data_IF_043116041518
#
_entry.id   IF_043116041518
#
_cell.length_a   1.000
_cell.length_b   1.000
_cell.length_c   1.000
_cell.angle_alpha   90.00
_cell.angle_beta   90.00
_cell.angle_gamma   90.00
#
_symmetry.space_group_name_H-M   'P 1'
#
loop_
_entity.id
_entity.type
_entity.pdbx_description
1 polymer ?
#
# COMPACT_ATOMS: atom_id res chain seq x y z
N UNK A 1 6.83 1.03 -7.64
CA UNK A 1 8.16 0.52 -7.76
C UNK A 1 8.35 -0.80 -6.45
N UNK A 2 7.87 -0.23 -4.91
CA UNK A 2 8.85 -1.01 -4.32
C UNK A 2 8.10 -2.51 -4.23
N UNK A 3 7.19 -2.79 -4.74
CA UNK A 3 6.87 -4.39 -5.29
C UNK A 3 7.55 -4.75 -6.45
N UNK A 4 8.45 -4.33 -7.26
CA UNK A 4 8.92 -4.51 -8.30
C UNK A 4 10.67 -4.38 -7.64
N UNK A 5 10.72 -3.70 -6.55
CA UNK A 5 12.38 -3.79 -6.14
C UNK A 5 11.74 -4.64 -4.91
N UNK A 6 10.96 -5.85 -4.55
CA UNK A 6 11.02 -6.61 -3.50
C UNK A 6 10.94 -7.71 -4.01
N UNK A 7 10.59 -7.75 -5.60
CA UNK A 7 10.13 -9.05 -6.23
C UNK A 7 11.87 -9.47 -7.23
N UNK A 8 12.35 -8.59 -7.33
CA UNK A 8 13.49 -8.47 -7.76
C UNK A 8 14.62 -8.89 -6.71
N UNK A 9 14.50 -8.37 -5.69
CA UNK A 9 15.21 -8.69 -4.21
C UNK A 9 15.18 -10.33 -3.72
N UNK A 10 13.77 -10.59 -4.14
CA UNK A 10 13.06 -12.31 -3.81
C UNK A 10 14.12 -13.13 -4.87
N UNK A 11 13.94 -12.60 -5.78
CA UNK A 11 15.54 -13.78 -6.49
C UNK A 11 16.48 -14.21 -6.36
N UNK A 12 16.87 -12.90 -5.73
CA UNK A 12 18.28 -13.06 -5.18
C UNK A 12 18.83 -13.56 -3.64
N UNK A 13 17.72 -13.41 -2.86
CA UNK A 13 17.53 -13.74 -1.46
C UNK A 13 16.04 -14.27 -1.19
N UNK A 14 16.15 -15.86 -0.61
CA UNK A 14 14.83 -16.64 -0.34
C UNK A 14 14.50 -16.32 0.59
N UNK A 15 14.48 -15.73 1.80
CA UNK A 15 13.63 -15.17 2.80
C UNK A 15 12.50 -15.37 2.68
N UNK A 16 11.83 -16.01 3.49
CA UNK A 16 9.97 -16.03 3.35
C UNK A 16 9.35 -14.55 4.31
N UNK A 17 10.55 -13.76 4.93
CA UNK A 17 10.16 -12.25 5.09
C UNK A 17 10.01 -11.52 4.56
N UNK A 18 10.57 -11.32 3.11
CA UNK A 18 10.72 -10.34 1.88
C UNK A 18 9.39 -11.10 1.61
N UNK A 19 9.08 -12.24 1.20
CA UNK A 19 8.00 -12.94 0.24
C UNK A 19 6.68 -12.49 1.16
N UNK A 20 6.89 -12.69 2.49
CA UNK A 20 5.09 -11.76 3.05
C UNK A 20 5.18 -10.30 3.01
N UNK A 21 6.56 -9.51 3.08
CA UNK A 21 6.22 -7.48 3.24
C UNK A 21 6.26 -7.89 1.31
N UNK A 22 6.25 -8.34 0.42
CA UNK A 22 5.41 -8.40 -1.16
C UNK A 22 4.18 -8.47 -1.15
N UNK A 23 3.70 -9.89 -0.84
CA UNK A 23 2.52 -10.01 -0.45
C UNK A 23 1.61 -8.70 0.54
N UNK A 24 1.95 -8.74 1.66
CA UNK A 24 1.50 -7.64 2.62
C UNK A 24 1.17 -6.08 1.63
N UNK A 25 2.23 -5.71 0.91
CA UNK A 25 2.23 -4.56 -0.02
C UNK A 25 1.21 -4.20 -1.10
N UNK A 26 0.70 -5.67 -1.48
CA UNK A 26 -0.06 -5.43 -2.51
C UNK A 26 -1.59 -5.47 -2.03
N UNK A 27 -1.50 -6.90 -1.24
CA UNK A 27 -3.10 -6.29 -0.41
C UNK A 27 -3.20 -5.31 0.10
N UNK A 28 -2.27 -4.63 0.77
CA UNK A 28 -2.02 -2.77 1.46
C UNK A 28 -3.04 -2.35 0.25
N UNK A 29 -2.05 -2.45 -0.96
CA UNK A 29 -3.02 -1.44 -2.06
C UNK A 29 -4.05 -2.04 -2.62
N UNK A 30 -4.40 -3.02 -2.96
CA UNK A 30 -5.91 -3.34 -3.15
C UNK A 30 -6.89 -3.14 -2.51
N UNK A 31 -6.59 -3.08 -0.70
CA UNK A 31 -7.32 -2.84 -0.27
C UNK A 31 -7.84 -1.23 0.37
N UNK A 32 -6.40 -0.89 -0.16
CA UNK A 32 -6.73 1.07 0.45
C UNK A 32 -6.45 2.07 -1.00
N UNK A 33 -6.33 1.26 -2.10
CA UNK A 33 -5.65 2.52 -2.86
C UNK A 33 -6.84 2.65 -4.34
N UNK A 34 -7.67 1.41 -4.28
CA UNK A 34 -8.73 0.80 -5.57
C UNK A 34 -9.91 1.78 -5.45
N UNK A 35 -9.84 2.74 -6.11
CA UNK A 35 -10.96 3.62 -6.73
C UNK A 35 -12.38 2.61 -6.87
N UNK A 36 -13.59 3.35 -7.20
CA UNK A 36 -14.72 2.49 -7.70
C UNK A 36 -14.54 2.04 -9.12
N UNK A 37 -14.12 2.37 -9.66
CA UNK A 37 -13.90 1.75 -10.86
C UNK A 37 -13.29 0.89 -10.75
N UNK A 38 -12.23 0.63 -9.88
CA UNK A 38 -11.46 -0.63 -9.64
C UNK A 38 -9.67 -0.43 -9.96
N UNK A 39 -9.33 1.03 -10.47
CA UNK A 39 -8.29 1.19 -11.01
C UNK A 39 -7.89 1.10 -9.20
N UNK A 40 -6.38 1.87 -9.61
CA UNK A 40 -5.69 2.65 -8.12
C UNK A 40 -5.82 4.14 -8.47
N UNK A 41 -6.08 4.71 -7.61
CA UNK A 41 -6.10 6.06 -7.08
C UNK A 41 -4.40 6.71 -6.84
N UNK A 42 -4.51 7.98 -6.77
CA UNK A 42 -3.08 8.60 -6.94
C UNK A 42 -2.08 8.63 -6.12
N UNK A 43 -2.94 8.88 -4.65
CA UNK A 43 -2.51 9.77 -3.47
C UNK A 43 -3.45 9.77 -2.45
N UNK A 44 -3.06 9.24 -1.33
CA UNK A 44 -3.33 9.81 -0.05
C UNK A 44 -2.94 11.68 0.22
N UNK A 45 -3.42 12.04 1.03
CA UNK A 45 -3.02 14.12 1.61
C UNK A 45 -2.01 13.13 2.56
N UNK A 46 -1.29 13.90 2.76
CA UNK A 46 0.22 13.75 4.08
C UNK A 46 -1.29 14.59 5.38
N UNK A 47 -1.88 15.42 5.23
CA UNK A 47 -2.92 15.78 5.97
C UNK A 47 -4.03 15.18 6.97
N UNK A 48 -4.68 15.49 7.63
CA UNK A 48 -5.81 15.09 8.39
C UNK A 48 -6.05 15.86 9.42
N UNK A 49 -7.06 16.47 8.64
CA UNK A 49 -7.72 17.34 9.78
C UNK A 49 -6.59 18.58 10.23
N UNK A 50 -5.74 18.93 8.91
CA UNK A 50 -4.89 19.73 8.76
C UNK A 50 -3.43 20.09 9.45
N UNK A 51 -3.41 18.85 9.96
CA UNK A 51 -2.12 18.53 10.36
C UNK A 51 -1.56 17.53 9.88
N UNK A 52 -0.40 17.37 9.10
CA UNK A 52 0.40 16.33 8.82
C UNK A 52 0.49 15.07 9.69
N UNK A 53 0.62 14.35 8.64
CA UNK A 53 0.59 12.59 9.49
C UNK A 53 -0.16 12.26 10.53
N UNK A 54 -1.00 12.94 10.87
CA UNK A 54 -1.76 12.87 12.30
C UNK A 54 -2.57 11.85 12.28
N UNK A 55 -3.01 11.51 10.98
CA UNK A 55 -3.96 9.86 11.27
C UNK A 55 -3.07 8.39 11.46
N UNK A 56 -1.42 8.91 10.97
CA UNK A 56 -0.47 7.46 11.45
C UNK A 56 0.06 7.27 12.53
N UNK A 57 0.35 8.51 13.15
CA UNK A 57 1.14 8.79 14.34
C UNK A 57 0.14 8.27 15.52
N UNK A 58 0.75 8.23 16.46
CA UNK A 58 0.14 7.76 17.94
C UNK A 58 0.53 9.05 19.25
N UNK A 59 -0.08 8.88 20.05
CA UNK A 59 0.34 9.64 21.49
C UNK A 59 0.79 8.50 22.03
N UNK A 60 1.74 8.83 23.23
CA UNK A 60 2.46 7.81 24.19
C UNK A 60 1.06 7.26 25.38
N UNK A 61 0.26 7.73 25.44
CA UNK A 61 -1.02 7.73 26.30
C UNK A 61 -2.01 6.95 25.24
N UNK A 62 -2.32 6.83 23.84
CA UNK A 62 -2.83 5.96 23.73
C UNK A 62 -2.30 4.44 23.32
N UNK A 63 -0.88 4.28 23.63
CA UNK A 63 -0.21 3.28 23.40
C UNK A 63 0.59 2.38 24.70
N UNK A 64 0.40 3.47 25.69
CA UNK A 64 1.69 2.94 27.07
C UNK A 64 1.14 1.80 27.53
N UNK A 65 -0.47 1.74 27.81
CA UNK A 65 -0.80 0.07 28.54
C UNK A 65 -1.05 -0.91 27.81
N UNK A 66 -0.49 -0.85 26.36
CA UNK A 66 -0.35 -1.93 25.29
C UNK A 66 0.89 -3.11 25.88
N UNK A 67 0.57 -4.38 26.29
CA UNK A 67 1.62 -5.18 27.05
C UNK A 67 2.44 -5.88 25.40
N UNK A 68 3.82 -5.58 26.48
CA UNK A 68 4.68 -5.55 26.00
C UNK A 68 4.84 -4.46 24.55
N UNK A 69 4.63 -3.36 24.35
CA UNK A 69 4.76 -2.97 23.28
C UNK A 69 5.97 -2.46 23.04
N UNK A 70 6.77 -1.94 23.84
CA UNK A 70 8.51 -1.36 23.52
C UNK A 70 9.50 -2.54 23.80
N UNK A 71 8.84 -3.99 23.22
CA UNK A 71 9.75 -5.07 22.52
C UNK A 71 9.46 -4.63 21.72
N UNK A 72 8.41 -4.54 20.66
CA UNK A 72 7.89 -4.63 19.34
C UNK A 72 8.05 -3.28 18.80
N UNK A 73 8.23 -1.90 19.31
CA UNK A 73 8.41 -0.84 18.63
C UNK A 73 9.15 0.10 19.64
N UNK A 74 9.71 0.80 19.05
CA UNK A 74 10.68 1.91 19.64
C UNK A 74 9.59 3.16 19.95
N UNK A 75 9.37 3.04 21.38
CA UNK A 75 8.42 4.16 22.45
C UNK A 75 9.36 5.14 23.06
N UNK A 76 9.07 6.28 23.33
CA UNK A 76 10.10 6.91 23.95
C UNK A 76 8.05 7.92 24.37
N UNK A 77 7.99 8.63 25.76
CA UNK A 77 6.93 9.37 26.43
C UNK A 77 7.34 10.81 25.49
N UNK A 78 8.56 10.91 25.21
CA UNK A 78 8.17 12.71 24.48
C UNK A 78 8.17 12.46 23.09
N UNK A 79 7.83 11.32 22.45
CA UNK A 79 7.98 10.74 21.21
C UNK A 79 9.35 11.01 20.43
N UNK A 80 8.75 10.66 19.34
CA UNK A 80 10.22 10.54 18.37
C UNK A 80 9.84 11.47 16.95
N UNK A 81 8.76 12.04 16.56
CA UNK A 81 8.49 13.24 16.24
C UNK A 81 7.67 14.16 16.28
N UNK A 82 7.81 15.01 16.74
CA UNK A 82 6.63 16.42 17.25
C UNK A 82 6.08 16.02 18.44
N UNK A 83 6.49 15.51 19.70
CA UNK A 83 5.93 14.82 20.49
C UNK A 83 5.08 14.02 20.39
N UNK A 84 4.86 13.10 18.96
CA UNK A 84 3.93 11.78 18.79
C UNK A 84 4.95 10.46 18.14
N UNK A 85 4.43 9.57 18.28
CA UNK A 85 5.47 8.24 18.14
C UNK A 85 4.98 7.91 16.59
N UNK A 86 6.04 7.54 15.95
CA UNK A 86 6.07 7.01 14.40
C UNK A 86 6.97 5.73 14.90
N UNK A 87 5.51 4.94 14.52
CA UNK A 87 6.09 3.21 15.17
C UNK A 87 7.37 3.19 14.30
N UNK A 88 8.42 2.76 14.58
CA UNK A 88 9.43 1.84 14.29
C UNK A 88 9.87 0.53 15.23
N UNK A 89 9.68 -0.60 14.06
CA UNK A 89 9.85 -2.12 14.16
C UNK A 89 11.12 -2.08 14.74
N UNK A 90 11.03 -3.05 16.01
CA UNK A 90 12.14 -3.63 16.49
C UNK A 90 12.22 -5.12 16.60
N UNK A 91 10.95 -5.97 16.91
CA UNK A 91 10.59 -6.95 16.48
C UNK A 91 9.40 -7.10 15.92
N UNK A 92 9.11 -8.07 15.22
CA UNK A 92 8.26 -8.66 14.34
C UNK A 92 6.68 -8.79 15.38
N UNK A 93 5.93 -7.95 15.43
CA UNK A 93 4.71 -7.45 16.59
C UNK A 93 3.38 -8.72 16.22
N UNK A 94 3.02 -9.02 17.16
CA UNK A 94 1.82 -10.01 17.31
C UNK A 94 0.72 -9.18 16.57
N UNK A 95 0.04 -10.18 15.62
CA UNK A 95 -1.38 -9.92 15.17
C UNK A 95 -2.12 -8.65 15.89
N UNK A 96 -2.60 -9.76 17.32
CA UNK A 96 -3.21 -8.56 18.29
C UNK A 96 -2.55 -7.48 18.81
N UNK A 97 -1.74 -6.94 18.69
CA UNK A 97 -0.96 -5.53 18.90
C UNK A 97 -1.21 -4.65 17.80
N UNK A 98 -0.71 -5.60 16.26
CA UNK A 98 -1.41 -4.96 15.06
C UNK A 98 -2.83 -4.67 14.89
N UNK A 99 -3.75 -5.30 15.12
CA UNK A 99 -5.25 -5.12 15.40
C UNK A 99 -5.33 -4.06 16.26
N UNK A 100 -4.69 -4.15 17.42
CA UNK A 100 -5.87 -2.87 18.40
C UNK A 100 -4.86 -1.63 18.41
N UNK A 101 -3.14 -0.83 17.49
CA UNK A 101 -3.09 0.17 17.08
C UNK A 101 -3.83 0.05 15.84
N UNK A 102 -4.25 -0.81 14.28
CA UNK A 102 -4.73 -0.69 13.74
C UNK A 102 -6.75 0.14 13.82
N UNK A 103 -7.40 -0.47 15.56
CA UNK A 103 -8.47 0.16 15.81
C UNK A 103 -8.39 1.51 16.63
N UNK A 104 -7.32 1.53 16.99
CA UNK A 104 -7.29 3.16 17.33
C UNK A 104 -6.74 3.98 16.03
N UNK A 105 -6.30 3.69 15.51
CA UNK A 105 -6.41 4.73 13.60
C UNK A 105 -7.60 4.53 12.96
N UNK A 106 -8.33 3.61 12.87
CA UNK A 106 -9.32 3.18 12.19
C UNK A 106 -10.73 4.53 12.74
N UNK A 107 -10.22 5.19 13.75
CA UNK A 107 -11.63 5.85 14.51
C UNK A 107 -11.29 7.14 14.02
N UNK A 108 -10.18 7.52 13.31
CA UNK A 108 -10.02 8.66 13.48
C UNK A 108 -9.91 9.38 11.65
N UNK A 109 -9.94 10.46 11.43
CA UNK A 109 -10.80 10.71 10.55
C UNK A 109 -9.33 10.52 8.92
N UNK A 110 -9.33 9.58 8.40
CA UNK A 110 -8.77 9.53 6.40
C UNK A 110 -8.59 10.61 6.27
N UNK A 111 -6.95 10.69 6.06
CA UNK A 111 -6.39 11.79 5.23
C UNK A 111 -7.42 11.53 3.66
N UNK A 112 -7.35 12.88 2.71
CA UNK A 112 -8.26 12.67 1.73
C UNK A 112 -7.46 11.73 0.54
N UNK A 113 -8.36 11.32 0.22
CA UNK A 113 -7.66 10.55 -1.21
C UNK A 113 -8.04 10.77 -2.38
N UNK A 114 -7.03 11.13 -3.06
CA UNK A 114 -7.10 11.15 -4.37
C UNK A 114 -7.46 10.07 -5.74
N UNK A 115 -8.29 9.80 -6.08
CA UNK A 115 -9.09 8.66 -6.94
C UNK A 115 -9.48 9.35 -7.69
N UNK A 116 -8.37 9.89 -8.84
CA UNK A 116 -7.71 9.71 -9.85
C UNK A 116 -6.84 8.41 -10.77
N UNK A 117 -7.37 8.50 -11.69
CA UNK A 117 -6.87 7.02 -11.78
C UNK A 117 -5.71 7.67 -13.45
N UNK A 118 -4.35 7.31 -12.62
CA UNK A 118 -3.44 8.11 -14.10
C UNK A 118 -2.52 6.81 -14.51
N UNK A 119 -2.38 6.55 -15.78
CA UNK A 119 -1.89 5.53 -16.69
C UNK A 119 -1.10 5.20 -16.21
N UNK A 120 0.51 5.95 -15.90
CA UNK A 120 1.46 5.55 -15.36
C UNK A 120 1.66 4.68 -14.41
N UNK A 121 0.90 5.38 -12.79
CA UNK A 121 0.83 4.39 -11.63
C UNK A 121 0.02 3.08 -12.31
N UNK A 122 -0.81 2.97 -12.96
CA UNK A 122 -1.68 1.98 -13.43
C UNK A 122 -0.83 0.36 -13.75
N UNK A 123 0.10 1.33 -14.91
CA UNK A 123 0.68 0.21 -15.92
C UNK A 123 1.86 -0.09 -14.66
N UNK A 124 2.29 0.72 -13.96
CA UNK A 124 3.31 0.18 -13.15
C UNK A 124 2.72 -0.57 -11.79
N UNK A 125 1.72 -0.42 -11.99
CA UNK A 125 0.74 -1.62 -10.69
C UNK A 125 0.74 -2.75 -11.62
N UNK A 126 0.47 -2.82 -12.76
CA UNK A 126 0.46 -4.21 -13.31
C UNK A 126 1.62 -4.66 -13.82
N UNK A 127 2.32 -4.10 -14.18
CA UNK A 127 4.30 -4.66 -14.26
C UNK A 127 4.29 -5.12 -12.85
N UNK A 128 3.91 -4.68 -11.63
CA UNK A 128 4.18 -4.99 -9.93
C UNK A 128 3.69 -6.55 -10.03
N UNK A 129 2.53 -6.66 -10.29
CA UNK A 129 1.71 -7.66 -10.32
C UNK A 129 2.31 -9.13 -11.06
N UNK A 130 2.91 -8.47 -12.10
CA UNK A 130 3.44 -9.87 -12.99
C UNK A 130 4.75 -10.25 -12.46
N UNK A 131 5.61 -8.95 -12.37
CA UNK A 131 6.82 -9.72 -11.23
C UNK A 131 6.87 -10.28 -9.64
N UNK A 132 5.65 -10.31 -9.55
CA UNK A 132 4.65 -10.55 -8.00
C UNK A 132 4.68 -12.04 -8.21
N UNK A 133 3.79 -12.73 -9.34
CA UNK A 133 3.27 -13.81 -9.77
C UNK A 133 4.81 -14.64 -9.52
N UNK A 134 5.90 -14.18 -10.38
CA UNK A 134 7.18 -15.00 -10.51
C UNK A 134 7.63 -15.42 -9.04
N UNK A 135 7.52 -14.97 -8.13
CA UNK A 135 7.94 -14.91 -6.63
C UNK A 135 6.52 -15.82 -6.17
N UNK A 136 5.42 -15.23 -6.10
CA UNK A 136 4.78 -15.99 -5.21
C UNK A 136 3.85 -16.91 -6.05
N UNK A 137 3.97 -17.67 -6.79
CA UNK A 137 3.48 -18.58 -7.66
C UNK A 137 1.88 -18.81 -7.29
N UNK A 138 0.67 -19.38 -7.69
CA UNK A 138 -0.73 -19.35 -6.96
C UNK A 138 -1.42 -18.15 -5.94
N UNK A 139 -0.79 -16.70 -6.11
CA UNK A 139 -1.56 -16.10 -5.19
C UNK A 139 -2.63 -15.55 -6.34
N UNK A 140 -2.72 -15.51 -7.60
CA UNK A 140 -3.29 -15.32 -8.85
C UNK A 140 -2.87 -14.29 -9.08
N UNK A 141 -1.65 -13.29 -9.30
CA UNK A 141 -1.86 -12.27 -9.38
C UNK A 141 -1.49 -11.85 -10.68
N UNK A 142 -1.02 -12.89 -11.53
CA UNK A 142 -1.24 -13.14 -12.88
C UNK A 142 -2.53 -12.92 -13.65
N UNK A 143 -3.43 -13.36 -13.14
CA UNK A 143 -5.43 -13.44 -13.84
C UNK A 143 -5.45 -12.19 -13.06
N UNK A 144 -4.84 -11.92 -12.08
CA UNK A 144 -5.42 -10.23 -11.75
C UNK A 144 -4.96 -9.14 -12.63
N UNK A 145 -3.47 -9.27 -13.23
CA UNK A 145 -2.94 -8.66 -14.17
C UNK A 145 -3.79 -8.85 -15.27
N UNK A 146 -4.23 -9.87 -15.68
CA UNK A 146 -4.74 -10.21 -17.24
C UNK A 146 -5.67 -9.28 -17.31
N UNK A 147 -6.78 -9.28 -15.89
CA UNK A 147 -7.88 -8.51 -15.82
C UNK A 147 -7.86 -6.91 -15.90
N UNK A 148 -6.65 -6.49 -14.82
CA UNK A 148 -6.51 -5.13 -14.82
C UNK A 148 -6.04 -4.85 -16.24
N UNK A 149 -5.47 -5.89 -17.76
CA UNK A 149 -4.57 -5.27 -18.90
C UNK A 149 -6.01 -4.69 -19.25
N UNK A 150 -7.09 -5.31 -19.40
CA UNK A 150 -8.51 -5.56 -20.20
C UNK A 150 -9.04 -3.83 -19.53
N UNK A 151 -9.12 -3.73 -18.49
CA UNK A 151 -9.61 -2.81 -17.92
C UNK A 151 -8.82 -1.31 -18.24
N UNK A 152 -7.13 -1.57 -18.57
CA UNK A 152 -6.45 -0.23 -19.03
C UNK A 152 -7.09 -0.40 -20.20
N UNK A 153 -6.34 -1.31 -21.69
CA UNK A 153 -7.07 -1.19 -22.86
C UNK A 153 -8.67 -0.64 -23.11
N UNK A 154 -9.51 -1.21 -22.29
CA UNK A 154 -11.18 -0.48 -22.54
C UNK A 154 -11.18 1.43 -22.57
N UNK A 155 -10.04 1.45 -21.25
CA UNK A 155 -10.40 2.68 -20.69
C UNK A 155 -9.28 3.96 -21.79
N UNK A 156 -8.43 3.41 -21.83
CA UNK A 156 -7.08 4.35 -22.26
C UNK A 156 -6.86 4.45 -23.81
N UNK A 157 -7.17 3.03 -24.34
CA UNK A 157 -6.51 2.90 -25.69
C UNK A 157 -7.83 3.15 -26.62
N UNK A 158 -6.99 4.18 -27.41
CA UNK A 158 -7.99 4.04 -28.42
C UNK A 158 -7.97 4.14 -29.70
N UNK A 159 -8.75 2.28 -30.43
CA UNK A 159 -8.45 2.48 -31.64
C UNK A 159 -9.79 2.85 -32.65
N UNK A 160 -9.50 3.18 -33.56
CA UNK A 160 -10.71 3.39 -34.71
C UNK A 160 -10.41 2.67 -36.09
N UNK A 161 -11.12 2.12 -36.48
CA UNK A 161 -11.18 1.51 -37.67
C UNK A 161 -10.05 0.19 -37.89
N UNK A 162 -9.80 -0.40 -36.99
CA UNK A 162 -8.62 -1.17 -36.32
C UNK A 162 -7.26 -1.08 -36.34
N UNK A 163 -6.96 0.42 -36.43
CA UNK A 163 -5.78 1.34 -36.07
C UNK A 163 -5.72 2.05 -34.75
N UNK A 164 -4.74 1.56 -34.27
CA UNK A 164 -4.53 2.30 -32.63
C UNK A 164 -4.06 3.71 -33.25
N UNK A 165 -5.42 4.82 -32.58
CA UNK A 165 -4.69 5.95 -32.23
C UNK A 165 -4.02 6.49 -31.08
N UNK A 166 -3.76 6.05 -29.99
CA UNK A 166 -3.63 6.79 -28.87
C UNK A 166 -3.97 6.43 -27.74
N UNK A 167 -3.24 6.61 -26.78
CA UNK A 167 -4.08 6.48 -25.35
C UNK A 167 -4.09 7.97 -24.71
N UNK A 168 -5.05 7.85 -23.10
CA UNK A 168 -4.99 9.08 -22.99
C UNK A 168 -4.55 8.48 -21.54
N UNK A 169 -3.61 9.81 -21.05
CA UNK A 169 -3.11 9.33 -19.87
C UNK A 169 -3.45 9.48 -18.33
N UNK A 170 -4.35 10.41 -18.19
CA UNK A 170 -5.88 10.42 -17.14
C UNK A 170 -7.05 10.70 -17.80
N UNK A 171 -8.05 10.45 -16.60
CA UNK A 171 -9.48 11.49 -16.94
C UNK A 171 -9.83 12.30 -15.65
#
# INVERSE_FOLDING_TARGET
QFILLLSKYCKINSEDYYKEKLEQTIEFLKKNFRNSEGFLGSAYDADSEGEEGKYYVYSYEEIKDFPKIEKYFEIKSEGNWENKIILVEKEKPSEEILNKLLKIRSKRKKPFFDDKTQLDLNCLWLSSLVAADEILPNKGYLKLAEEFFSMIEKKYFKIKQGLWKGYTLWD
#
